data_IF_342921248058
#
_entry.id   IF_342921248058
#
_cell.length_a   1.000
_cell.length_b   1.000
_cell.length_c   1.000
_cell.angle_alpha   90.00
_cell.angle_beta   90.00
_cell.angle_gamma   90.00
#
_symmetry.space_group_name_H-M   'P 1'
#
loop_
_entity.id
_entity.type
_entity.pdbx_description
1 polymer ?
#
# COMPACT_ATOMS: atom_id res chain seq x y z
N UNK A 1 -6.88 -11.33 26.03
CA UNK A 1 -7.75 -11.31 24.60
C UNK A 1 -6.88 -10.39 23.92
N UNK A 2 -6.06 -10.28 22.74
CA UNK A 2 -5.11 -9.63 22.06
C UNK A 2 -5.89 -9.15 21.40
N UNK A 3 -5.72 -7.47 21.20
CA UNK A 3 -7.18 -6.50 20.46
C UNK A 3 -6.10 -6.33 19.23
N UNK A 4 -5.63 -7.43 18.12
CA UNK A 4 -5.40 -7.74 16.99
C UNK A 4 -6.50 -7.18 16.12
N UNK A 5 -7.37 -6.50 16.15
CA UNK A 5 -8.49 -6.17 15.16
C UNK A 5 -8.86 -4.95 15.14
N UNK A 6 -8.41 -4.28 15.60
CA UNK A 6 -8.40 -2.77 15.51
C UNK A 6 -7.66 -1.93 14.53
N UNK A 7 -6.49 -1.81 14.91
CA UNK A 7 -5.24 -1.69 13.99
C UNK A 7 -5.62 -2.04 12.53
N UNK A 8 -5.55 -1.04 11.43
CA UNK A 8 -5.15 -1.05 10.21
C UNK A 8 -4.02 -1.11 9.48
N UNK A 9 -2.89 -0.97 10.46
CA UNK A 9 -1.24 -1.18 10.12
C UNK A 9 -0.46 -1.45 11.17
N UNK A 10 -0.10 -2.57 10.49
CA UNK A 10 1.54 -3.09 11.95
C UNK A 10 2.73 -3.02 11.16
N UNK A 11 3.48 -2.32 12.34
CA UNK A 11 5.22 -2.47 11.73
C UNK A 11 5.80 -3.80 11.91
N UNK A 12 6.65 -4.22 11.43
CA UNK A 12 7.55 -5.29 11.28
C UNK A 12 8.92 -5.34 11.87
N UNK A 13 9.69 -5.96 12.93
CA UNK A 13 10.66 -6.48 13.47
C UNK A 13 12.00 -6.77 12.60
N UNK A 14 12.22 -6.66 11.81
CA UNK A 14 12.63 -7.52 10.79
C UNK A 14 14.40 -6.54 10.68
N UNK A 15 15.63 -6.93 11.47
CA UNK A 15 17.04 -6.51 11.78
C UNK A 15 17.97 -6.17 10.58
N UNK A 16 17.20 -6.74 9.13
CA UNK A 16 18.17 -6.53 7.93
C UNK A 16 17.48 -5.12 6.80
N UNK A 17 16.08 -4.73 7.50
CA UNK A 17 15.69 -4.05 6.62
C UNK A 17 16.55 -3.23 5.97
N UNK A 18 17.62 -2.54 6.33
CA UNK A 18 18.68 -1.11 5.78
C UNK A 18 19.00 -1.86 4.71
N UNK A 19 19.37 -3.51 4.57
CA UNK A 19 20.26 -3.92 3.47
C UNK A 19 19.14 -4.21 2.32
N UNK A 20 17.97 -4.53 2.69
CA UNK A 20 17.18 -4.60 1.54
C UNK A 20 16.66 -3.15 0.66
N UNK A 21 16.79 -1.89 2.15
CA UNK A 21 16.42 -0.59 1.43
C UNK A 21 17.70 -0.40 0.54
N UNK A 22 19.00 -0.87 0.81
CA UNK A 22 19.98 -0.46 -0.27
C UNK A 22 19.96 -1.00 -1.43
N UNK A 23 19.38 -2.24 -1.19
CA UNK A 23 19.53 -3.29 -2.54
C UNK A 23 18.41 -2.30 -3.70
N UNK A 24 17.16 -2.21 -2.60
CA UNK A 24 16.07 -1.76 -3.72
C UNK A 24 16.37 -0.52 -3.97
N UNK A 25 16.77 0.51 -3.52
CA UNK A 25 17.17 2.07 -3.39
C UNK A 25 17.14 2.32 -5.27
N UNK A 26 18.69 1.62 -5.62
CA UNK A 26 19.12 1.83 -7.10
C UNK A 26 18.07 1.12 -7.84
N UNK A 27 17.11 0.69 -7.85
CA UNK A 27 16.50 -0.25 -8.88
C UNK A 27 15.00 1.29 -9.20
N UNK A 28 14.57 1.98 -7.76
CA UNK A 28 13.81 3.10 -8.57
C UNK A 28 14.51 3.94 -9.63
N UNK A 29 15.28 4.10 -10.14
CA UNK A 29 16.08 4.92 -10.47
C UNK A 29 16.61 3.89 -12.08
N UNK A 30 16.03 2.61 -11.90
CA UNK A 30 16.22 1.59 -13.83
C UNK A 30 14.70 1.29 -13.97
N UNK A 31 15.39 2.23 -15.61
CA UNK A 31 13.69 2.39 -16.20
C UNK A 31 13.91 0.83 -17.20
N UNK A 32 14.30 -0.29 -16.71
CA UNK A 32 13.79 -1.62 -16.84
C UNK A 32 12.99 -2.13 -15.78
N UNK A 33 12.65 -1.04 -14.32
CA UNK A 33 11.70 -1.88 -13.96
C UNK A 33 10.66 -0.21 -13.20
N UNK A 34 10.70 0.73 -13.26
CA UNK A 34 10.57 1.96 -13.52
C UNK A 34 10.44 2.61 -14.49
N UNK A 35 8.83 3.42 -14.92
CA UNK A 35 9.06 3.70 -16.20
C UNK A 35 8.50 5.14 -15.41
N UNK A 36 8.83 6.26 -15.80
CA UNK A 36 8.91 7.71 -15.64
C UNK A 36 7.60 8.14 -16.45
N UNK A 37 6.79 8.61 -16.18
CA UNK A 37 5.24 9.11 -16.70
C UNK A 37 4.51 7.99 -17.37
N UNK A 38 4.13 6.99 -16.59
CA UNK A 38 2.43 6.20 -16.46
C UNK A 38 1.90 7.17 -15.91
N UNK A 39 1.30 8.34 -15.98
CA UNK A 39 0.47 9.44 -15.77
C UNK A 39 -0.91 8.67 -16.14
N UNK A 40 -1.20 7.66 -17.08
CA UNK A 40 -2.17 7.18 -17.52
C UNK A 40 -3.47 7.39 -16.74
N UNK A 41 -3.77 7.29 -15.62
CA UNK A 41 -4.81 6.37 -14.99
C UNK A 41 -5.03 7.72 -13.59
N UNK A 42 -4.41 9.28 -12.96
CA UNK A 42 -5.25 9.56 -12.04
C UNK A 42 -5.05 11.43 -12.23
N UNK A 43 -4.50 12.10 -13.12
CA UNK A 43 -5.33 13.74 -13.29
C UNK A 43 -5.53 14.09 -14.29
N UNK A 44 -6.88 14.58 -14.10
CA UNK A 44 -7.83 15.11 -14.58
C UNK A 44 -6.82 16.69 -14.10
N UNK A 45 -5.95 16.67 -13.30
CA UNK A 45 -5.52 17.88 -13.28
C UNK A 45 -3.65 18.05 -13.39
N UNK A 46 -3.54 18.74 -14.42
CA UNK A 46 -2.21 19.70 -14.92
C UNK A 46 -0.93 19.74 -14.19
N UNK A 47 -0.96 18.65 -13.33
CA UNK A 47 0.51 18.67 -12.75
C UNK A 47 1.36 17.39 -13.22
N UNK A 48 1.95 17.68 -14.13
CA UNK A 48 3.37 16.69 -14.25
C UNK A 48 4.33 16.64 -13.42
N UNK A 49 4.27 16.11 -12.15
CA UNK A 49 4.38 15.84 -11.39
C UNK A 49 5.22 14.35 -11.70
N UNK A 50 6.66 13.46 -11.56
CA UNK A 50 6.78 12.82 -12.05
C UNK A 50 6.59 11.74 -11.10
N UNK A 51 5.78 10.61 -11.82
CA UNK A 51 5.29 9.51 -10.92
C UNK A 51 5.63 7.98 -11.83
N UNK A 52 6.29 7.61 -10.95
CA UNK A 52 7.30 6.57 -11.90
C UNK A 52 6.61 5.45 -11.14
N UNK A 53 6.47 3.90 -11.55
CA UNK A 53 5.83 3.15 -10.88
C UNK A 53 6.07 1.32 -11.77
N UNK A 54 6.24 0.45 -11.40
CA UNK A 54 6.80 -0.74 -12.17
C UNK A 54 7.07 -2.16 -11.42
N UNK A 55 7.02 -3.08 -11.63
CA UNK A 55 7.42 -4.43 -10.65
C UNK A 55 8.41 -4.94 -11.14
N UNK A 56 9.25 -5.68 -9.58
CA UNK A 56 10.66 -6.31 -9.90
C UNK A 56 10.49 -7.97 -9.74
N UNK A 57 10.42 -8.75 -10.63
CA UNK A 57 10.56 -9.93 -10.69
C UNK A 57 11.35 -10.40 -9.69
N UNK A 58 10.86 -11.76 -8.95
CA UNK A 58 11.92 -12.00 -7.56
C UNK A 58 13.44 -12.45 -8.00
N UNK A 59 13.27 -13.03 -9.36
CA UNK A 59 14.25 -13.40 -9.80
C UNK A 59 15.53 -12.45 -9.74
N UNK A 60 14.78 -11.19 -9.70
CA UNK A 60 15.90 -10.22 -9.94
C UNK A 60 16.54 -9.39 -8.91
N UNK A 61 15.96 -9.87 -7.47
CA UNK A 61 15.96 -9.33 -6.31
C UNK A 61 17.35 -9.74 -5.97
N UNK A 62 18.14 -8.50 -5.34
CA UNK A 62 19.34 -8.96 -4.56
C UNK A 62 18.98 -10.25 -3.11
N UNK A 63 19.92 -10.39 -2.59
CA UNK A 63 20.18 -11.76 -1.59
C UNK A 63 18.95 -10.92 -0.58
N UNK A 64 19.33 -9.78 0.28
CA UNK A 64 18.74 -9.27 1.04
C UNK A 64 17.33 -9.36 1.23
N UNK A 65 16.94 -8.37 -0.24
CA UNK A 65 15.71 -9.15 -0.59
C UNK A 65 15.05 -10.05 -0.31
N UNK A 66 15.45 -11.24 -1.36
CA UNK A 66 15.12 -12.73 -1.04
C UNK A 66 14.94 -13.05 0.17
N UNK A 67 16.02 -12.46 0.96
CA UNK A 67 15.89 -13.02 2.63
C UNK A 67 14.62 -12.26 3.27
N UNK A 68 14.41 -11.29 3.12
CA UNK A 68 13.32 -10.85 3.55
C UNK A 68 11.96 -11.45 2.75
N UNK A 69 11.54 -11.89 1.50
CA UNK A 69 10.70 -12.62 0.61
C UNK A 69 10.60 -13.76 1.43
N UNK A 70 11.41 -14.52 1.99
CA UNK A 70 11.65 -15.96 2.46
C UNK A 70 11.27 -15.85 4.07
N UNK A 71 10.82 -14.43 4.59
CA UNK A 71 10.22 -14.66 5.80
C UNK A 71 9.08 -14.94 5.55
N UNK A 72 8.14 -14.96 4.81
CA UNK A 72 6.92 -14.70 4.51
C UNK A 72 6.60 -16.37 3.55
N UNK A 73 5.61 -16.67 3.75
CA UNK A 73 5.03 -18.07 2.60
C UNK A 73 5.38 -17.55 1.45
N UNK A 74 5.98 -18.13 0.42
CA UNK A 74 5.94 -17.58 -1.29
C UNK A 74 4.93 -17.46 -1.65
N UNK A 75 3.92 -18.21 -1.75
CA UNK A 75 2.84 -18.62 -2.13
C UNK A 75 2.01 -16.79 -1.81
N UNK A 76 2.44 -16.59 -0.52
CA UNK A 76 1.56 -15.09 0.17
C UNK A 76 1.65 -13.93 -0.58
N UNK A 77 3.24 -13.86 -1.46
CA UNK A 77 3.86 -12.55 -2.00
C UNK A 77 3.96 -12.97 -3.74
N UNK A 78 3.36 -12.01 -4.62
CA UNK A 78 3.18 -12.01 -5.76
C UNK A 78 4.09 -11.61 -6.55
N UNK A 79 5.06 -10.31 -5.90
CA UNK A 79 5.50 -9.62 -7.00
C UNK A 79 6.17 -8.14 -5.96
N UNK A 80 7.35 -7.64 -6.27
CA UNK A 80 7.78 -6.88 -5.92
C UNK A 80 6.79 -5.28 -6.58
N UNK A 81 6.49 -4.67 -5.96
CA UNK A 81 6.56 -3.25 -7.20
C UNK A 81 7.00 -2.06 -6.53
N UNK A 82 7.39 -0.76 -6.95
CA UNK A 82 8.20 -0.18 -7.05
C UNK A 82 7.36 1.47 -7.41
N UNK A 83 7.00 2.51 -6.08
CA UNK A 83 6.39 3.65 -6.75
C UNK A 83 7.07 4.69 -6.15
N UNK A 84 7.09 5.91 -7.14
CA UNK A 84 7.80 6.98 -6.91
C UNK A 84 6.79 7.64 -6.81
N UNK A 85 6.65 8.48 -5.53
CA UNK A 85 5.42 9.66 -5.55
C UNK A 85 5.92 11.31 -5.22
N UNK A 86 5.62 12.37 -5.26
CA UNK A 86 5.77 13.46 -5.58
C UNK A 86 4.68 14.08 -4.50
N UNK A 87 5.63 14.57 -3.36
CA UNK A 87 4.92 15.87 -2.19
C UNK A 87 3.59 16.75 -2.37
N UNK A 88 3.50 16.87 -4.16
CA UNK A 88 2.07 17.13 -4.74
C UNK A 88 1.18 16.65 -4.72
N UNK A 89 1.39 15.49 -4.54
CA UNK A 89 0.53 14.19 -4.96
C UNK A 89 -0.09 13.43 -3.58
N UNK A 90 -0.54 14.41 -2.48
CA UNK A 90 -1.89 13.74 -1.99
C UNK A 90 -2.64 13.04 -2.52
N UNK A 91 -2.61 11.59 -2.17
CA UNK A 91 -3.61 10.33 -2.71
C UNK A 91 -4.70 10.52 -2.08
N UNK A 92 -5.61 11.15 -2.50
CA UNK A 92 -7.45 10.83 -1.78
C UNK A 92 -7.24 9.58 -1.52
N UNK A 93 -8.91 9.64 -1.00
CA UNK A 93 -9.04 8.05 -0.28
C UNK A 93 -9.28 7.00 -1.26
N UNK A 94 -8.43 6.05 -0.97
CA UNK A 94 -8.82 5.10 -2.04
C UNK A 94 -8.63 3.85 -1.40
N UNK A 95 -9.23 2.07 -2.08
CA UNK A 95 -8.78 0.77 -1.58
C UNK A 95 -7.94 0.69 -2.39
N UNK A 96 -7.13 -0.34 -2.11
CA UNK A 96 -5.67 -1.28 -3.04
C UNK A 96 -6.90 -2.18 -4.07
N UNK A 97 -7.07 -1.64 -5.36
CA UNK A 97 -7.68 -2.09 -6.03
C UNK A 97 -6.72 -2.92 -7.26
N UNK A 98 -6.39 -4.20 -7.29
CA UNK A 98 -5.68 -4.53 -8.73
C UNK A 98 -6.15 -4.31 -9.77
N UNK A 99 -5.83 -3.15 -10.44
CA UNK A 99 -5.99 -2.91 -12.07
C UNK A 99 -5.30 -3.85 -13.22
N UNK A 100 -6.20 -4.57 -13.33
CA UNK A 100 -5.43 -5.14 -14.94
C UNK A 100 -6.27 -4.19 -16.24
N UNK A 101 -5.87 -3.52 -17.07
CA UNK A 101 -6.26 -2.42 -17.81
C UNK A 101 -7.27 -3.34 -18.65
N UNK A 102 -7.36 -4.56 -18.93
CA UNK A 102 -8.28 -5.28 -20.12
C UNK A 102 -9.43 -5.05 -19.07
N UNK A 103 -9.49 -5.48 -17.68
CA UNK A 103 -10.49 -5.67 -16.73
C UNK A 103 -11.40 -4.60 -16.40
N UNK A 104 -10.63 -3.19 -16.43
CA UNK A 104 -11.62 -1.99 -16.26
C UNK A 104 -12.49 -1.91 -17.51
N UNK A 105 -12.35 -2.48 -18.28
CA UNK A 105 -13.42 -2.19 -20.38
C UNK A 105 -14.32 -3.70 -20.51
N UNK A 106 -14.02 -4.78 -19.29
CA UNK A 106 -14.89 -5.70 -19.38
C UNK A 106 -16.09 -5.81 -17.62
N UNK A 107 -15.25 -4.65 -16.98
CA UNK A 107 -15.99 -4.47 -15.84
C UNK A 107 -16.89 -3.44 -15.86
N UNK A 108 -16.62 -2.49 -17.06
CA UNK A 108 -17.78 -1.13 -17.10
C UNK A 108 -18.96 -1.82 -17.78
N UNK A 109 -19.02 -2.96 -17.80
CA UNK A 109 -20.04 -3.58 -18.84
C UNK A 109 -20.80 -5.24 -18.19
N UNK A 110 -20.22 -5.64 -16.93
CA UNK A 110 -20.57 -6.26 -15.68
C UNK A 110 -20.86 -6.15 -14.25
N UNK A 111 -20.21 -4.81 -13.96
CA UNK A 111 -20.97 -4.30 -12.60
C UNK A 111 -20.47 -5.29 -11.50
N UNK A 112 -19.86 -6.13 -11.38
CA UNK A 112 -19.19 -7.38 -10.38
C UNK A 112 -18.10 -7.16 -9.96
N UNK A 113 -17.55 -6.42 -8.75
CA UNK A 113 -16.10 -6.34 -8.30
C UNK A 113 -16.52 -7.90 -7.45
N UNK A 114 -15.20 -8.60 -7.70
CA UNK A 114 -14.85 -9.79 -7.41
C UNK A 114 -14.04 -9.42 -6.12
N UNK A 115 -14.70 -10.38 -5.12
CA UNK A 115 -13.68 -9.50 -3.73
C UNK A 115 -12.32 -10.12 -3.80
N UNK A 116 -11.89 -11.47 -4.58
CA UNK A 116 -10.45 -11.34 -4.91
C UNK A 116 -9.71 -10.86 -5.37
N UNK A 117 -10.28 -9.49 -5.87
CA UNK A 117 -9.43 -8.51 -7.08
C UNK A 117 -9.20 -7.10 -6.11
N UNK A 118 -9.84 -7.05 -4.78
CA UNK A 118 -9.37 -6.41 -3.77
C UNK A 118 -8.29 -6.52 -3.63
N UNK A 119 -7.04 -5.90 -3.47
CA UNK A 119 -6.04 -6.12 -2.43
C UNK A 119 -6.12 -5.87 -1.10
N UNK A 120 -5.68 -7.46 -0.61
CA UNK A 120 -6.85 -7.10 1.10
C UNK A 120 -5.25 -6.82 2.08
N UNK A 121 -3.87 -6.66 1.47
CA UNK A 121 -3.09 -5.87 1.91
C UNK A 121 -1.46 -6.22 0.90
N UNK A 122 -0.84 -5.15 1.70
CA UNK A 122 0.10 -4.76 1.34
C UNK A 122 1.54 -4.79 2.51
N UNK A 123 2.70 -5.23 2.00
CA UNK A 123 4.16 -4.84 3.00
C UNK A 123 4.75 -4.12 2.26
N UNK A 124 5.18 -2.97 2.48
CA UNK A 124 5.38 -1.79 2.25
C UNK A 124 7.31 -1.44 2.77
N UNK A 125 8.36 -0.83 2.49
CA UNK A 125 8.93 -0.77 2.87
C UNK A 125 9.59 0.62 2.11
N UNK A 126 9.80 1.89 3.10
CA UNK A 126 9.66 2.99 2.79
C UNK A 126 11.73 3.39 1.86
N UNK A 127 11.55 3.93 1.13
CA UNK A 127 13.19 3.33 0.17
C UNK A 127 13.41 4.87 0.19
N UNK A 128 13.11 6.05 0.23
CA UNK A 128 13.40 7.71 0.45
C UNK A 128 13.86 7.85 1.79
N UNK A 129 14.49 9.13 1.91
CA UNK A 129 15.03 9.81 3.05
C UNK A 129 13.79 10.49 3.93
N UNK A 130 11.91 10.60 3.36
CA UNK A 130 11.42 11.27 3.60
C UNK A 130 10.89 10.66 4.76
N UNK A 131 10.46 10.52 5.93
CA UNK A 131 9.96 10.00 7.21
C UNK A 131 8.88 11.28 8.00
N UNK A 132 7.96 10.89 8.90
CA UNK A 132 7.01 11.52 9.11
C UNK A 132 5.71 11.48 8.25
N UNK A 133 5.05 11.61 7.13
CA UNK A 133 4.41 11.22 6.36
C UNK A 133 3.54 10.00 7.12
N UNK A 134 1.80 10.62 6.87
CA UNK A 134 1.06 9.73 7.09
C UNK A 134 0.41 9.37 6.32
N UNK A 135 -0.40 7.84 7.02
CA UNK A 135 -0.81 7.00 6.17
C UNK A 135 -2.62 6.70 7.32
N UNK A 136 -3.72 7.00 6.71
CA UNK A 136 -4.94 7.43 7.47
C UNK A 136 -5.73 6.58 6.83
N UNK A 137 -6.48 5.66 8.09
CA UNK A 137 -7.59 4.60 7.15
C UNK A 137 -8.69 5.10 8.03
N UNK A 138 -10.25 5.02 7.14
CA UNK A 138 -11.22 5.40 7.43
C UNK A 138 -12.50 4.52 7.36
N UNK A 139 -13.16 4.16 7.90
CA UNK A 139 -14.49 3.34 7.62
C UNK A 139 -15.35 4.61 6.67
N UNK A 140 -16.12 3.86 6.17
CA UNK A 140 -17.18 4.63 4.89
C UNK A 140 -18.13 5.19 5.54
N UNK A 141 -18.35 6.58 5.32
CA UNK A 141 -19.87 6.79 5.54
C UNK A 141 -20.42 6.37 3.77
N UNK A 142 -21.57 6.65 3.97
CA UNK A 142 -22.49 5.85 2.80
C UNK A 142 -21.86 6.53 1.52
N UNK A 143 -20.91 5.94 0.42
CA UNK A 143 -20.27 6.56 -0.72
C UNK A 143 -21.52 6.95 -1.55
N UNK A 144 -21.77 7.80 -2.29
CA UNK A 144 -22.41 8.04 -3.69
C UNK A 144 -21.91 6.94 -4.56
N UNK A 145 -22.53 5.91 -4.72
CA UNK A 145 -22.20 4.84 -5.77
C UNK A 145 -21.91 5.72 -6.93
N UNK A 146 -20.76 5.81 -7.46
CA UNK A 146 -20.10 6.56 -8.58
C UNK A 146 -20.40 5.12 -9.80
N UNK A 147 -21.56 4.90 -10.37
CA UNK A 147 -21.42 4.17 -11.22
C UNK A 147 -21.46 2.95 -10.93
N UNK A 148 -21.76 2.29 -10.15
CA UNK A 148 -21.71 0.84 -9.19
C UNK A 148 -20.18 0.44 -8.54
N UNK A 149 -19.49 1.56 -8.62
CA UNK A 149 -18.22 0.77 -8.39
C UNK A 149 -17.89 1.79 -6.98
N UNK A 150 -17.31 1.10 -5.69
CA UNK A 150 -16.93 1.85 -4.40
C UNK A 150 -15.51 2.02 -4.65
N UNK A 151 -15.24 2.79 -6.01
CA UNK A 151 -13.92 3.15 -6.26
C UNK A 151 -13.77 4.19 -5.89
N UNK A 152 -13.71 5.35 -4.62
CA UNK A 152 -13.76 6.99 -4.42
C UNK A 152 -12.22 7.11 -4.44
N UNK A 153 -12.08 7.50 -5.94
CA UNK A 153 -11.17 8.60 -6.33
C UNK A 153 -12.04 9.80 -6.26
N UNK A 154 -11.67 10.42 -5.55
CA UNK A 154 -12.30 12.11 -5.25
C UNK A 154 -12.21 12.71 -3.64
N UNK A 155 -12.36 14.00 -3.73
CA UNK A 155 -12.42 14.86 -2.39
C UNK A 155 -13.21 14.37 -1.71
N UNK A 156 -13.05 13.75 -0.38
CA UNK A 156 -14.08 13.09 0.48
C UNK A 156 -13.57 13.51 1.52
N UNK A 157 -12.91 14.73 1.91
CA UNK A 157 -12.48 14.87 3.07
C UNK A 157 -13.55 15.45 3.76
N UNK A 158 -13.46 15.65 5.50
CA UNK A 158 -14.83 15.94 6.10
C UNK A 158 -15.73 15.17 5.89
N UNK A 159 -15.95 13.83 5.85
CA UNK A 159 -16.82 12.62 5.12
C UNK A 159 -16.54 11.46 5.51
N UNK A 160 -15.54 11.41 6.05
CA UNK A 160 -14.67 9.94 6.11
C UNK A 160 -14.16 9.73 7.64
N UNK A 161 -14.85 8.81 8.23
CA UNK A 161 -14.23 8.54 9.93
C UNK A 161 -13.31 8.15 9.72
N UNK A 162 -12.37 8.28 9.94
CA UNK A 162 -10.44 8.14 10.22
C UNK A 162 -10.70 7.13 11.74
N UNK A 163 -10.15 5.71 11.83
CA UNK A 163 -10.33 5.08 12.52
C UNK A 163 -8.94 4.34 13.00
N UNK A 164 -7.85 4.46 11.92
CA UNK A 164 -6.75 4.75 12.17
C UNK A 164 -5.73 5.27 11.25
N UNK A 165 -4.43 5.87 12.15
CA UNK A 165 -3.84 6.83 11.62
C UNK A 165 -2.52 6.25 12.34
N UNK A 166 -1.33 6.21 11.13
CA UNK A 166 -0.01 6.02 11.28
C UNK A 166 1.04 7.04 10.68
N UNK A 167 1.84 7.25 11.58
CA UNK A 167 3.06 7.95 10.86
C UNK A 167 4.19 7.10 10.52
N UNK A 168 4.44 7.17 9.66
CA UNK A 168 5.11 6.11 8.55
C UNK A 168 6.76 6.44 9.16
N UNK A 169 7.42 5.00 9.88
CA UNK A 169 8.77 5.11 10.36
C UNK A 169 9.80 4.31 9.15
N UNK A 170 10.83 4.10 9.30
CA UNK A 170 11.93 3.54 8.52
C UNK A 170 11.78 1.89 8.69
N UNK A 171 10.73 1.33 9.95
CA UNK A 171 10.08 -0.39 9.58
C UNK A 171 9.29 -0.85 8.49
N UNK A 172 9.87 -2.02 8.02
CA UNK A 172 8.29 -2.44 7.19
C UNK A 172 7.32 -2.34 7.69
N UNK A 173 6.16 -2.09 6.72
CA UNK A 173 4.63 -1.69 7.16
C UNK A 173 3.61 -2.96 6.39
N UNK A 174 3.11 -3.50 7.23
CA UNK A 174 1.58 -4.44 6.77
C UNK A 174 0.67 -3.18 6.89
N UNK A 175 0.04 -3.14 5.74
CA UNK A 175 -1.37 -2.49 5.85
C UNK A 175 -2.75 -3.13 4.96
N UNK A 176 -3.40 -2.72 5.34
CA UNK A 176 -4.55 -3.23 5.21
C UNK A 176 -5.19 -2.06 3.82
N UNK A 177 -5.25 -3.03 2.79
CA UNK A 177 -5.32 -2.27 1.86
C UNK A 177 -6.81 -2.28 1.32
N UNK A 178 -7.33 -3.25 1.59
CA UNK A 178 -8.66 -3.61 1.57
C UNK A 178 -9.31 -2.35 1.86
N UNK A 179 -9.30 -1.33 3.04
CA UNK A 179 -9.73 -0.45 3.42
C UNK A 179 -9.46 0.95 3.29
N UNK A 180 -10.32 1.83 2.88
CA UNK A 180 -10.03 3.33 2.83
C UNK A 180 -8.75 3.69 3.04
N UNK A 181 -7.92 3.98 2.83
CA UNK A 181 -6.90 5.06 3.12
C UNK A 181 -6.45 6.19 2.17
N UNK A 182 -5.67 7.13 2.86
CA UNK A 182 -5.25 8.21 2.21
C UNK A 182 -3.88 8.63 2.90
N UNK A 183 -2.76 9.20 1.66
CA UNK A 183 -2.01 9.36 2.27
C UNK A 183 -1.70 10.66 2.21
N UNK A 184 -0.82 11.06 3.10
CA UNK A 184 -0.32 12.69 3.35
C UNK A 184 1.39 12.79 3.28
N UNK A 185 1.46 12.92 2.64
CA UNK A 185 3.13 12.99 2.18
C UNK A 185 3.47 14.87 2.67
N UNK A 186 4.68 14.69 3.24
CA UNK A 186 5.90 15.68 3.46
C UNK A 186 6.69 15.92 2.38
N UNK A 187 7.05 14.94 1.84
CA UNK A 187 8.23 14.92 0.49
C UNK A 187 7.78 13.93 -0.58
N UNK A 188 9.11 13.69 -1.37
CA UNK A 188 9.18 12.90 -2.18
C UNK A 188 9.40 11.52 -1.55
N UNK A 189 8.05 10.43 -2.13
CA UNK A 189 8.47 9.26 -1.48
C UNK A 189 8.73 7.85 -2.32
N UNK A 190 9.72 6.96 -2.27
CA UNK A 190 10.19 5.54 -3.13
C UNK A 190 9.79 4.86 -2.21
N UNK A 191 8.76 4.00 -2.13
CA UNK A 191 8.05 2.52 -1.45
C UNK A 191 7.99 1.31 -2.51
N UNK A 192 9.12 0.16 -1.99
CA UNK A 192 8.51 -0.80 -1.84
C UNK A 192 7.34 -1.60 -1.79
N UNK A 193 6.80 -1.74 -2.74
CA UNK A 193 4.97 -2.55 -1.66
C UNK A 193 5.43 -4.00 -2.67
N UNK A 194 5.77 -5.21 -1.56
CA UNK A 194 5.53 -6.67 -1.57
C UNK A 194 3.61 -7.11 -1.45
N UNK A 195 3.21 -7.25 -2.78
CA UNK A 195 1.97 -7.36 -2.80
C UNK A 195 1.75 -8.56 -2.42
N UNK A 196 0.75 -8.97 -1.37
CA UNK A 196 -0.07 -10.55 -1.34
C UNK A 196 -0.75 -11.06 -2.60
N UNK A 197 -1.15 -12.35 -2.56
CA UNK A 197 -1.70 -13.10 -3.01
C UNK A 197 -3.28 -12.26 -2.91
N UNK A 198 -4.05 -12.10 -3.30
CA UNK A 198 -5.41 -11.83 -3.44
C UNK A 198 -6.16 -12.39 -2.26
N UNK A 199 -6.34 -13.45 -2.00
CA UNK A 199 -6.68 -14.86 -1.21
C UNK A 199 -5.69 -14.95 0.12
N UNK A 200 -4.98 -14.01 0.68
CA UNK A 200 -4.22 -13.57 1.53
C UNK A 200 -4.98 -11.93 1.93
N UNK A 201 -6.00 -12.58 3.63
CA UNK A 201 -6.37 -11.71 3.82
C UNK A 201 -5.43 -10.55 5.04
N UNK A 202 -5.88 -9.12 5.22
CA UNK A 202 -4.70 -8.50 6.04
C UNK A 202 -4.94 -9.60 7.42
N UNK A 203 -6.14 -9.59 8.18
CA UNK A 203 -5.91 -10.57 9.08
C UNK A 203 -4.84 -12.10 9.49
N UNK A 204 -5.21 -12.59 8.03
CA UNK A 204 -3.98 -13.92 7.98
C UNK A 204 -2.65 -13.59 7.71
N UNK A 205 -2.44 -12.24 7.16
CA UNK A 205 -1.12 -11.40 6.98
C UNK A 205 -0.52 -11.41 8.78
N UNK A 206 -1.21 -10.71 9.13
CA UNK A 206 -1.40 -10.30 11.01
C UNK A 206 -1.04 -11.20 11.31
N UNK A 207 -1.85 -12.55 11.91
CA UNK A 207 -1.84 -14.10 12.17
C UNK A 207 -0.49 -14.32 11.41
N UNK A 208 0.49 -14.28 10.49
CA UNK A 208 0.88 -14.95 10.19
C UNK A 208 2.33 -14.34 10.77
N UNK A 209 2.62 -13.19 10.72
CA UNK A 209 3.40 -11.98 11.15
C UNK A 209 3.77 -12.41 12.79
N UNK A 210 2.53 -12.61 13.62
CA UNK A 210 2.90 -12.67 14.87
C UNK A 210 3.14 -13.88 14.94
N UNK A 211 2.58 -15.12 14.48
CA UNK A 211 3.58 -16.33 14.88
C UNK A 211 4.59 -16.76 14.38
N UNK A 212 5.36 -15.70 13.78
CA UNK A 212 6.67 -15.58 13.55
C UNK A 212 7.10 -15.01 14.47
N UNK A 213 6.60 -13.68 14.99
CA UNK A 213 7.71 -13.23 15.95
C UNK A 213 8.17 -11.90 15.86
N UNK A 214 7.41 -11.53 14.37
CA UNK A 214 7.94 -10.26 13.79
C UNK A 214 7.12 -9.43 13.42
N UNK A 215 5.86 -9.43 13.76
CA UNK A 215 4.90 -8.08 14.45
C UNK A 215 5.71 -7.41 15.75
N UNK A 216 5.61 -6.46 15.44
CA UNK A 216 5.26 -5.47 16.33
C UNK A 216 4.27 -5.07 16.92
N UNK A 217 3.79 -5.45 18.05
CA UNK A 217 2.45 -5.25 18.96
C UNK A 217 2.23 -3.46 19.06
N UNK A 218 1.52 -3.07 18.80
CA UNK A 218 0.91 -1.79 18.88
C UNK A 218 0.12 -1.30 19.83
N UNK A 219 0.10 -0.47 20.94
CA UNK A 219 -0.06 -0.18 22.22
C UNK A 219 -0.72 1.71 22.36
N UNK A 220 -1.14 2.10 20.82
CA UNK A 220 -1.39 3.33 21.22
C UNK A 220 -3.07 3.47 20.59
N UNK A 221 -3.62 4.08 21.17
CA UNK A 221 -4.78 4.61 20.69
C UNK A 221 -5.53 5.80 20.08
N UNK A 222 -6.00 4.82 18.96
CA UNK A 222 -6.60 6.15 17.87
C UNK A 222 -7.54 6.04 18.14
N UNK A 223 -8.51 7.30 18.14
CA UNK A 223 -9.30 7.43 18.41
C UNK A 223 -10.24 7.79 17.68
N UNK A 224 -11.31 8.01 16.91
CA UNK A 224 -11.79 8.16 15.66
C UNK A 224 -11.89 9.53 15.76
N UNK A 225 -11.81 10.05 14.15
CA UNK A 225 -11.84 11.62 13.77
C UNK A 225 -12.81 11.68 12.72
N UNK A 226 -13.64 12.54 12.61
CA UNK A 226 -13.50 12.90 10.87
C UNK A 226 -12.54 14.08 10.10
N UNK A 227 -12.61 13.54 8.81
CA UNK A 227 -11.37 13.80 8.18
C UNK A 227 -12.16 14.99 6.66
#
# INVERSE_FOLDING_TARGET
MNNLGFYQVYELNVDFTQQVREEISPLFDNEKYVKDGDQSRHSETDNKDVWGNGHVPFEDCGPWTNKFIDLFDRNFLQSLRLSKFSPTNSYDWHIGIEQKTEYWKQTQEELEIQPYQVKQCTLNILCSPSIGDRTLFATEMPMRNYRGFYIGYGDHDGKMRVVDDYVVDRNPVLLNTAMFHKIQATGTRNIASFLFAPYVSFATAVAYCQEKGILIPRTDIVEPYWA
#
